data_IF_082593290778
#
_entry.id   IF_082593290778
#
_cell.length_a   1.000
_cell.length_b   1.000
_cell.length_c   1.000
_cell.angle_alpha   90.00
_cell.angle_beta   90.00
_cell.angle_gamma   90.00
#
_symmetry.space_group_name_H-M   'P 1'
#
loop_
_entity.id
_entity.type
_entity.pdbx_description
1 polymer ?
#
# COMPACT_ATOMS: atom_id res chain seq x y z
N UNK A 1 -14.36 -4.38 0.90
CA UNK A 1 -13.82 -4.21 2.32
C UNK A 1 -14.27 -3.35 2.82
N UNK A 2 -14.06 -3.22 4.82
CA UNK A 2 -14.08 -2.11 5.27
C UNK A 2 -12.25 -1.83 5.37
N UNK A 3 -11.98 -0.64 5.42
CA UNK A 3 -10.76 0.45 5.47
C UNK A 3 -10.12 -0.32 6.61
N UNK A 4 -10.37 -0.79 7.67
CA UNK A 4 -9.62 -1.57 9.02
C UNK A 4 -9.20 -2.92 8.30
N UNK A 5 -10.19 -3.68 7.32
CA UNK A 5 -9.65 -5.07 6.78
C UNK A 5 -8.47 -4.58 6.37
N UNK A 6 -8.15 -3.63 5.25
CA UNK A 6 -7.60 -3.39 4.13
C UNK A 6 -6.12 -3.14 5.10
N UNK A 7 -6.37 -2.13 5.92
CA UNK A 7 -5.42 -1.30 7.08
C UNK A 7 -4.77 -2.74 7.52
N UNK A 8 -5.31 -3.22 8.35
CA UNK A 8 -4.65 -4.69 8.87
C UNK A 8 -3.73 -5.52 7.69
N UNK A 9 -4.43 -5.85 6.69
CA UNK A 9 -3.61 -6.37 5.61
C UNK A 9 -2.02 -5.46 5.19
N UNK A 10 -2.46 -4.56 5.18
CA UNK A 10 -1.33 -3.54 4.79
C UNK A 10 -0.01 -3.63 6.03
N UNK A 11 -0.46 -2.89 7.01
CA UNK A 11 0.27 -3.23 8.30
C UNK A 11 0.62 -4.67 8.51
N UNK A 12 0.29 -5.60 8.38
CA UNK A 12 1.10 -7.12 8.15
C UNK A 12 1.96 -7.41 7.40
N UNK A 13 1.63 -6.56 5.73
CA UNK A 13 2.55 -6.90 4.67
C UNK A 13 3.70 -6.16 5.08
N UNK A 14 3.84 -4.59 5.31
CA UNK A 14 4.92 -4.12 5.94
C UNK A 14 5.56 -4.46 7.00
N UNK A 15 5.32 -4.95 7.98
CA UNK A 15 5.53 -5.91 8.92
C UNK A 15 6.47 -7.02 8.65
N UNK A 16 5.93 -7.65 8.14
CA UNK A 16 6.44 -9.41 7.61
C UNK A 16 7.31 -9.18 6.59
N UNK A 17 6.74 -8.44 5.24
CA UNK A 17 8.19 -8.77 4.29
C UNK A 17 8.85 -7.04 4.50
N UNK A 18 8.71 -6.20 4.75
CA UNK A 18 9.03 -5.25 4.72
C UNK A 18 9.82 -5.04 6.17
N UNK A 19 9.61 -5.75 7.11
CA UNK A 19 10.75 -5.57 8.56
C UNK A 19 10.09 -4.60 8.99
N UNK A 20 9.05 -3.57 8.73
CA UNK A 20 8.69 -2.14 9.35
C UNK A 20 8.52 -2.76 10.60
N UNK A 21 8.67 -1.35 11.54
CA UNK A 21 8.41 -1.96 13.28
C UNK A 21 7.43 -0.80 13.82
N UNK A 22 5.98 -1.42 13.44
CA UNK A 22 4.98 -0.75 14.16
C UNK A 22 4.76 0.93 13.63
N UNK A 23 4.96 1.11 12.46
CA UNK A 23 4.85 2.09 11.51
C UNK A 23 3.70 2.82 11.95
N UNK A 24 3.43 4.01 11.93
CA UNK A 24 2.56 4.80 12.53
C UNK A 24 1.26 5.33 11.02
N UNK A 25 -0.05 5.30 11.17
CA UNK A 25 -0.23 5.73 9.91
C UNK A 25 0.07 7.13 9.37
N UNK A 26 0.79 8.13 9.77
CA UNK A 26 0.90 9.63 9.74
C UNK A 26 2.29 9.40 9.43
N UNK A 27 3.45 8.39 9.63
CA UNK A 27 4.79 8.42 9.44
C UNK A 27 5.30 8.53 8.16
N UNK A 28 6.18 8.82 7.87
CA UNK A 28 6.35 9.22 6.59
C UNK A 28 7.64 7.68 6.08
N UNK A 29 6.81 6.69 5.66
CA UNK A 29 7.82 5.73 5.11
C UNK A 29 8.86 5.57 4.48
N UNK A 30 9.11 6.95 3.49
CA UNK A 30 10.43 7.25 2.97
C UNK A 30 11.60 7.61 3.71
N UNK A 31 11.54 8.60 4.66
CA UNK A 31 12.24 9.26 5.78
C UNK A 31 12.30 8.52 7.14
N UNK A 32 11.72 7.92 7.66
CA UNK A 32 11.20 7.30 8.83
C UNK A 32 11.88 5.75 8.42
N UNK A 33 11.57 5.15 7.16
CA UNK A 33 11.72 3.70 7.17
C UNK A 33 12.64 3.29 6.05
N UNK A 34 12.44 4.23 5.32
CA UNK A 34 13.71 3.88 3.92
C UNK A 34 12.60 3.56 2.96
N UNK A 35 11.53 3.72 2.98
CA UNK A 35 10.32 2.89 1.98
C UNK A 35 10.57 4.06 0.36
N UNK A 36 11.60 3.03 -0.08
CA UNK A 36 11.77 3.95 -1.55
C UNK A 36 10.76 3.21 -3.32
N UNK A 37 10.83 4.14 -4.08
CA UNK A 37 9.98 3.74 -5.14
C UNK A 37 9.79 2.75 -5.78
N UNK A 38 11.06 1.10 -5.66
CA UNK A 38 11.40 -0.56 -5.51
C UNK A 38 10.29 -0.64 -4.61
N UNK A 39 10.58 -0.50 -3.24
CA UNK A 39 9.53 -1.09 -1.78
C UNK A 39 7.92 -0.83 -2.66
N UNK A 40 7.73 0.59 -3.30
CA UNK A 40 6.42 0.83 -3.38
C UNK A 40 5.77 -0.18 -4.60
N UNK A 41 6.66 -0.29 -5.75
CA UNK A 41 6.53 -1.21 -6.66
C UNK A 41 6.18 -2.84 -6.39
N UNK A 42 6.97 -3.47 -5.42
CA UNK A 42 7.32 -4.89 -5.04
C UNK A 42 6.07 -4.98 -3.35
N UNK A 43 5.71 -3.58 -2.89
CA UNK A 43 4.13 -4.05 -2.47
C UNK A 43 2.92 -3.79 -3.03
N UNK A 44 2.59 -3.40 -4.48
CA UNK A 44 1.97 -3.34 -5.24
C UNK A 44 1.90 -4.71 -6.13
N UNK A 45 3.17 -5.39 -6.52
CA UNK A 45 2.85 -6.69 -6.80
C UNK A 45 2.75 -7.58 -6.03
N UNK A 46 2.71 -7.85 -4.76
CA UNK A 46 2.52 -8.72 -3.37
C UNK A 46 0.34 -8.48 -3.52
N UNK A 47 0.35 -7.36 -3.06
CA UNK A 47 -1.06 -6.76 -3.03
C UNK A 47 -2.07 -7.26 -4.49
N UNK A 48 -1.03 -7.13 -5.52
CA UNK A 48 -1.79 -7.69 -7.13
C UNK A 48 -1.98 -9.47 -6.87
N UNK A 49 -1.30 -9.93 -6.47
CA UNK A 49 -1.37 -11.65 -6.03
C UNK A 49 -2.03 -11.38 -5.00
N UNK A 50 -2.20 -11.03 -3.69
CA UNK A 50 -3.06 -11.23 -2.70
C UNK A 50 -4.43 -10.65 -3.07
N UNK A 51 -5.61 -9.67 -4.11
CA UNK A 51 -6.06 -9.78 -4.37
C UNK A 51 -6.45 -10.24 -5.59
N UNK A 52 -5.45 -11.07 -6.46
CA UNK A 52 -6.09 -11.48 -7.37
C UNK A 52 -6.43 -10.72 -8.82
N UNK A 53 -5.89 -9.48 -9.16
CA UNK A 53 -6.01 -8.38 -9.94
C UNK A 53 -4.44 -8.17 -10.56
N UNK A 54 -4.23 -7.16 -11.59
CA UNK A 54 -3.69 -6.20 -11.68
C UNK A 54 -3.52 -5.12 -11.91
N UNK A 55 -2.67 -4.00 -11.27
CA UNK A 55 -2.95 -2.47 -11.43
C UNK A 55 -2.43 -2.06 -12.81
N UNK A 56 -2.96 -0.94 -12.99
CA UNK A 56 -3.46 -0.28 -14.64
C UNK A 56 -1.89 0.77 -14.11
N UNK A 57 -1.26 1.44 -15.02
CA UNK A 57 -0.51 2.09 -15.19
C UNK A 57 -0.71 3.01 -14.47
N UNK A 58 -1.51 4.31 -13.93
CA UNK A 58 -2.17 5.27 -13.61
C UNK A 58 -1.95 5.05 -12.13
N UNK A 59 -2.67 3.38 -11.78
CA UNK A 59 -2.43 2.67 -10.90
C UNK A 59 -1.25 2.67 -9.78
N UNK A 60 -0.53 2.36 -10.65
CA UNK A 60 1.54 2.63 -10.26
C UNK A 60 2.30 3.50 -10.19
N UNK A 61 1.82 4.35 -11.17
CA UNK A 61 2.22 6.53 -10.73
C UNK A 61 1.46 6.83 -9.80
N UNK A 62 0.57 6.96 -8.85
CA UNK A 62 -0.23 7.20 -8.23
C UNK A 62 0.54 6.26 -6.39
N UNK A 63 1.50 4.79 -6.77
CA UNK A 63 2.12 4.22 -5.95
C UNK A 63 3.34 4.72 -5.69
N UNK A 64 3.60 5.67 -6.73
CA UNK A 64 5.39 6.70 -6.68
C UNK A 64 5.18 7.47 -5.96
N UNK A 65 3.69 8.23 -5.66
CA UNK A 65 3.91 9.42 -5.23
C UNK A 65 3.24 9.01 -3.50
N UNK A 66 2.91 7.73 -2.96
CA UNK A 66 2.95 7.42 -1.46
C UNK A 66 4.08 7.32 -0.79
N UNK A 67 3.88 8.17 0.29
CA UNK A 67 4.92 8.61 1.60
C UNK A 67 4.20 8.19 2.65
N UNK A 68 3.23 8.63 3.54
CA UNK A 68 2.36 7.54 4.61
C UNK A 68 2.07 6.65 3.64
N UNK A 69 1.46 5.79 5.01
CA UNK A 69 0.65 4.01 5.51
C UNK A 69 -0.95 4.93 4.95
N UNK A 70 -1.11 5.69 4.85
CA UNK A 70 -2.76 6.68 4.81
C UNK A 70 -2.68 6.92 3.42
N UNK A 71 -1.59 7.36 2.60
CA UNK A 71 -1.61 7.31 1.00
C UNK A 71 -1.49 6.16 0.91
N UNK A 72 -1.17 4.58 1.08
CA UNK A 72 -1.19 3.71 0.66
C UNK A 72 -2.93 3.18 0.97
N UNK A 73 -3.55 3.74 1.82
CA UNK A 73 -4.82 3.16 2.27
C UNK A 73 -5.66 3.66 1.60
N UNK A 74 -5.59 5.03 1.28
CA UNK A 74 -6.53 6.14 0.30
C UNK A 74 -6.45 5.34 -1.32
N UNK A 75 -5.23 5.03 -1.31
CA UNK A 75 -5.02 3.86 -2.77
C UNK A 75 -5.43 3.24 -3.04
N UNK A 76 -5.19 2.53 -1.95
CA UNK A 76 -6.27 1.04 -2.01
C UNK A 76 -7.33 0.39 -1.95
N UNK A 77 -8.66 1.57 -1.12
CA UNK A 77 -9.47 1.88 -0.56
C UNK A 77 -10.23 2.53 -2.26
N UNK A 78 -9.53 3.48 -2.98
CA UNK A 78 -9.98 3.73 -3.87
C UNK A 78 -9.76 2.78 -5.25
N UNK A 79 -8.86 1.99 -5.03
CA UNK A 79 -8.80 0.76 -6.31
C UNK A 79 -9.96 0.14 -5.73
N UNK A 80 -10.21 -0.62 -4.66
CA UNK A 80 -11.27 -1.85 -4.33
C UNK A 80 -12.73 -0.64 -4.80
N UNK A 81 -13.16 0.69 -4.56
CA UNK A 81 -14.20 1.33 -4.50
C UNK A 81 -14.40 1.23 -6.23
N UNK A 82 -13.27 1.44 -6.98
CA UNK A 82 -13.53 1.72 -8.50
C UNK A 82 -13.88 0.42 -9.34
N UNK A 83 -13.31 -0.33 -8.18
CA UNK A 83 -13.95 -2.08 -8.93
C UNK A 83 -14.81 -2.53 -8.58
N UNK A 84 -15.92 -1.68 -8.06
CA UNK A 84 -16.86 -2.41 -7.15
C UNK A 84 -18.00 -1.67 -7.67
N UNK A 85 -17.83 -0.96 -9.45
CA UNK A 85 -18.95 -0.53 -9.84
C UNK A 85 -18.91 -1.23 -10.88
#
# INVERSE_FOLDING_TARGET
MTRDVLQKKILSILVQDFEFQEPGLDDNLREDHGFDSIDAIELLGKIERTLGFSLTREEKEKAMEIRTINDILDYLERIQQGRAQ
#
